data_IF_152869678832
#
_entry.id   IF_152869678832
#
_cell.length_a   1.000
_cell.length_b   1.000
_cell.length_c   1.000
_cell.angle_alpha   90.00
_cell.angle_beta   90.00
_cell.angle_gamma   90.00
#
_symmetry.space_group_name_H-M   'P 1'
#
loop_
_entity.id
_entity.type
_entity.pdbx_description
1 polymer ?
#
# COMPACT_ATOMS: atom_id res chain seq x y z
N UNK A 1 -17.30 -0.79 -2.84
CA UNK A 1 -15.79 -0.69 -2.06
C UNK A 1 -16.06 0.93 -2.01
N UNK A 2 -16.30 0.70 -0.42
CA UNK A 2 -16.40 2.60 0.20
C UNK A 2 -14.54 3.01 0.25
N UNK A 3 -14.41 3.83 -0.50
CA UNK A 3 -12.98 4.00 -1.41
C UNK A 3 -12.58 5.70 -0.37
N UNK A 4 -13.07 5.41 0.84
CA UNK A 4 -12.83 7.01 2.09
C UNK A 4 -11.78 7.05 1.99
N UNK A 5 -10.62 5.68 1.93
CA UNK A 5 -9.04 6.09 2.87
C UNK A 5 -8.04 5.92 1.54
N UNK A 6 -8.26 5.50 0.62
CA UNK A 6 -6.62 5.43 -0.40
C UNK A 6 -5.92 4.35 0.20
N UNK A 7 -6.27 3.29 1.19
CA UNK A 7 -5.26 2.30 1.46
C UNK A 7 -6.56 1.03 1.41
N UNK A 8 -5.67 0.32 0.69
CA UNK A 8 -6.47 -1.53 0.50
C UNK A 8 -5.47 -2.49 0.83
N UNK A 9 -5.99 -2.97 2.39
CA UNK A 9 -5.22 -3.95 2.87
C UNK A 9 -5.72 -5.24 2.15
N UNK A 10 -4.68 -5.95 1.59
CA UNK A 10 -4.73 -7.35 1.01
C UNK A 10 -5.08 -8.30 1.57
N UNK A 11 -6.09 -8.79 1.93
CA UNK A 11 -6.53 -10.26 2.83
C UNK A 11 -6.73 -11.87 1.76
N UNK A 12 -6.36 -12.69 2.56
CA UNK A 12 -6.68 -13.78 2.04
C UNK A 12 -7.90 -14.58 1.75
N UNK A 13 -8.33 -15.48 1.31
CA UNK A 13 -9.94 -15.61 0.86
C UNK A 13 -10.72 -16.22 2.11
N UNK A 14 -9.80 -16.40 3.56
CA UNK A 14 -10.23 -16.61 4.79
C UNK A 14 -10.31 -15.29 5.63
N UNK A 15 -10.25 -14.17 4.98
CA UNK A 15 -9.84 -13.06 6.13
C UNK A 15 -8.73 -12.75 6.80
N UNK A 16 -7.72 -13.60 6.40
CA UNK A 16 -6.14 -12.98 7.64
C UNK A 16 -5.62 -12.25 6.62
N UNK A 17 -4.55 -11.21 7.42
CA UNK A 17 -4.43 -10.42 6.36
C UNK A 17 -3.04 -10.97 6.07
N UNK A 18 -2.28 -10.88 4.50
CA UNK A 18 -1.22 -11.09 4.28
C UNK A 18 0.32 -10.20 4.76
N UNK A 19 -0.37 -9.25 4.94
CA UNK A 19 1.01 -8.46 5.24
C UNK A 19 1.39 -7.19 4.28
N UNK A 20 0.07 -7.40 3.06
CA UNK A 20 0.84 -6.44 1.76
C UNK A 20 -0.52 -5.66 1.92
N UNK A 21 -0.25 -4.41 1.33
CA UNK A 21 -1.28 -3.00 0.98
C UNK A 21 -0.99 -2.19 -0.26
N UNK A 22 -2.28 -1.71 -0.70
CA UNK A 22 -1.92 -0.81 -1.67
C UNK A 22 -1.96 0.60 -1.46
N UNK A 23 -1.45 1.61 -1.71
CA UNK A 23 -2.08 3.08 -1.00
C UNK A 23 -2.63 3.65 -2.74
N UNK A 24 -3.55 4.69 -2.69
CA UNK A 24 -3.68 5.29 -3.96
C UNK A 24 -3.41 6.47 -3.37
N UNK A 25 -2.15 7.83 -3.72
CA UNK A 25 -2.14 9.00 -3.64
C UNK A 25 -2.61 9.63 -4.75
N UNK A 26 -2.88 10.72 -4.65
CA UNK A 26 -3.81 11.94 -5.25
C UNK A 26 -2.70 12.22 -6.41
N UNK A 27 -1.50 12.41 -6.66
CA UNK A 27 -0.78 12.84 -7.66
C UNK A 27 0.48 11.75 -7.59
N UNK A 28 1.14 11.43 -8.63
CA UNK A 28 2.25 10.89 -8.77
C UNK A 28 3.18 11.44 -8.06
N UNK A 29 3.56 12.84 -7.90
CA UNK A 29 4.61 13.09 -7.14
C UNK A 29 4.63 13.35 -5.65
N UNK A 30 3.42 12.38 -5.34
CA UNK A 30 3.55 12.52 -3.46
C UNK A 30 3.45 11.10 -3.50
N UNK A 31 3.40 9.84 -4.77
CA UNK A 31 3.76 8.86 -4.80
C UNK A 31 5.03 8.26 -4.49
N UNK A 32 5.99 9.23 -5.78
CA UNK A 32 7.38 8.95 -5.76
C UNK A 32 8.26 9.46 -4.37
N UNK A 33 7.70 10.79 -3.78
CA UNK A 33 8.13 11.28 -2.76
C UNK A 33 8.02 10.35 -1.33
N UNK A 34 7.03 9.56 -1.39
CA UNK A 34 6.42 8.20 -0.39
C UNK A 34 7.64 7.22 -0.67
N UNK A 35 8.19 7.01 -1.77
CA UNK A 35 8.79 5.51 -1.44
C UNK A 35 10.53 6.17 -0.74
N UNK A 36 10.75 7.37 -0.94
CA UNK A 36 12.29 8.11 -0.14
C UNK A 36 12.13 6.94 1.43
N UNK A 37 11.04 6.60 1.87
CA UNK A 37 10.24 5.81 2.98
C UNK A 37 10.53 4.38 3.55
N UNK A 38 11.07 3.58 2.19
CA UNK A 38 11.44 2.18 1.88
C UNK A 38 12.16 2.15 3.51
N UNK A 39 11.94 1.08 3.99
CA UNK A 39 12.34 0.58 4.87
C UNK A 39 12.53 1.51 6.48
N UNK A 40 11.57 2.24 6.30
CA UNK A 40 11.40 3.03 7.71
C UNK A 40 10.79 1.96 8.16
N UNK A 41 10.34 2.64 9.54
CA UNK A 41 9.52 1.71 10.93
C UNK A 41 8.24 2.47 10.94
N UNK A 42 7.42 2.01 10.94
CA UNK A 42 6.26 1.39 11.35
C UNK A 42 6.18 0.83 12.75
N UNK A 43 6.27 1.83 13.97
CA UNK A 43 5.81 0.59 15.23
C UNK A 43 7.25 0.01 15.26
N UNK A 44 7.39 -1.08 15.51
CA UNK A 44 8.72 -2.08 15.50
C UNK A 44 8.90 -2.84 14.55
N UNK A 45 7.94 -2.32 13.49
CA UNK A 45 8.14 -3.37 11.77
C UNK A 45 9.04 -2.52 10.82
N UNK A 46 10.20 -2.87 10.03
CA UNK A 46 9.87 -1.83 8.89
C UNK A 46 8.95 -2.74 7.38
N UNK A 47 9.05 -1.22 6.69
CA UNK A 47 8.03 -1.31 5.73
C UNK A 47 9.02 -1.20 4.52
N UNK A 48 8.68 -2.44 3.62
CA UNK A 48 9.27 -2.13 2.28
C UNK A 48 7.92 -1.21 1.49
N UNK A 49 8.73 -0.47 0.37
CA UNK A 49 7.39 0.10 -0.43
C UNK A 49 8.25 -0.13 -1.94
N UNK A 50 7.07 -0.40 -2.80
CA UNK A 50 7.17 -0.22 -3.80
C UNK A 50 6.54 0.54 -5.20
N UNK A 51 6.86 0.64 -6.12
CA UNK A 51 5.78 1.39 -7.21
C UNK A 51 4.29 0.44 -7.56
N UNK A 52 3.66 0.61 -7.73
CA UNK A 52 2.54 -0.21 -8.13
C UNK A 52 1.46 0.54 -9.33
N UNK A 53 0.62 -0.08 -10.30
CA UNK A 53 -0.55 0.63 -10.96
C UNK A 53 -1.82 -0.08 -10.60
N UNK A 54 -2.70 0.62 -10.89
CA UNK A 54 -4.11 0.41 -10.59
C UNK A 54 -4.66 -1.43 -11.02
N UNK A 55 -3.70 -1.36 -11.88
CA UNK A 55 -4.52 -2.92 -12.81
C UNK A 55 -3.48 -4.04 -12.07
N UNK A 56 -2.47 -3.75 -11.00
CA UNK A 56 -1.79 -4.55 -10.35
C UNK A 56 -2.83 -4.90 -8.48
N UNK A 57 -3.65 -3.99 -8.50
CA UNK A 57 -4.47 -4.02 -7.53
C UNK A 57 -5.94 -5.26 -7.57
N UNK A 58 -5.82 -5.24 -9.40
CA UNK A 58 -7.00 -6.34 -9.34
C UNK A 58 -6.76 -7.92 -9.65
N UNK A 59 -6.08 -8.30 -9.29
CA UNK A 59 -5.00 -9.04 -9.62
C UNK A 59 -4.92 -10.37 -7.92
#
# INVERSE_FOLDING_TARGET
MNGDEGVLFVRKPDGRPTGDAFVLFETEDIAVRSLQKHRELIGTRYIELFRSTTAEVQQ
#
